data_IF_066378739984
#
_entry.id   IF_066378739984
#
_cell.length_a   1.000
_cell.length_b   1.000
_cell.length_c   1.000
_cell.angle_alpha   90.00
_cell.angle_beta   90.00
_cell.angle_gamma   90.00
#
_symmetry.space_group_name_H-M   'P 1'
#
loop_
_entity.id
_entity.type
_entity.pdbx_description
1 polymer ?
#
# COMPACT_ATOMS: atom_id res chain seq x y z
N UNK A 1 -18.01 -14.93 -9.32
CA UNK A 1 -16.85 -16.05 -9.96
C UNK A 1 -17.53 -17.31 -10.24
N UNK A 2 -17.13 -17.80 -11.35
CA UNK A 2 -17.46 -18.74 -12.16
C UNK A 2 -18.56 -19.15 -11.92
N UNK A 3 -19.78 -18.15 -12.32
CA UNK A 3 -20.93 -18.30 -12.59
C UNK A 3 -21.88 -18.03 -10.76
N UNK A 4 -20.97 -17.98 -9.41
CA UNK A 4 -21.27 -17.86 -8.27
C UNK A 4 -21.39 -16.61 -7.71
N UNK A 5 -22.53 -16.30 -7.02
CA UNK A 5 -22.47 -15.11 -6.20
C UNK A 5 -21.93 -15.27 -4.76
N UNK A 6 -20.49 -14.76 -4.64
CA UNK A 6 -19.92 -14.62 -3.07
C UNK A 6 -19.38 -13.31 -2.63
N UNK A 7 -19.32 -13.44 -1.70
CA UNK A 7 -18.46 -11.92 -0.86
C UNK A 7 -17.15 -11.91 -1.97
N UNK A 8 -16.71 -10.67 -2.18
CA UNK A 8 -15.66 -10.76 -2.87
C UNK A 8 -14.18 -10.58 -1.71
N UNK A 9 -14.19 -10.55 -0.41
CA UNK A 9 -13.06 -11.40 0.04
C UNK A 9 -13.18 -12.31 -0.21
N UNK A 10 -14.16 -13.44 -0.12
CA UNK A 10 -14.20 -14.88 -0.52
C UNK A 10 -13.43 -15.56 -1.52
N UNK A 11 -13.98 -14.39 -2.70
CA UNK A 11 -13.30 -14.69 -4.25
C UNK A 11 -12.08 -14.60 -3.85
N UNK A 12 -11.76 -13.14 -3.50
CA UNK A 12 -9.79 -13.07 -3.31
C UNK A 12 -8.85 -14.11 -2.29
N UNK A 13 -10.02 -14.77 -1.67
CA UNK A 13 -9.04 -15.58 -0.60
C UNK A 13 -9.34 -17.01 -1.69
N UNK A 14 -9.93 -17.13 -2.20
CA UNK A 14 -10.19 -18.15 -3.18
C UNK A 14 -9.19 -18.57 -3.95
N UNK A 15 -8.72 -17.26 -4.94
CA UNK A 15 -7.68 -16.88 -5.67
C UNK A 15 -6.08 -16.38 -5.07
N UNK A 16 -5.89 -16.93 -4.05
CA UNK A 16 -4.33 -16.94 -3.41
C UNK A 16 -4.26 -15.33 -2.70
N UNK A 17 -5.05 -14.79 -2.49
CA UNK A 17 -4.79 -13.46 -2.12
C UNK A 17 -4.96 -13.19 -0.32
N UNK A 18 -4.51 -12.91 0.18
CA UNK A 18 -3.74 -12.95 1.61
C UNK A 18 -3.25 -12.14 2.69
N UNK A 19 -3.22 -11.22 1.87
CA UNK A 19 -3.28 -9.63 2.75
C UNK A 19 -4.14 -8.50 2.39
N UNK A 20 -4.82 -7.78 2.99
CA UNK A 20 -5.25 -6.68 3.19
C UNK A 20 -5.01 -5.13 3.05
N UNK A 21 -4.97 -4.33 2.46
CA UNK A 21 -4.35 -3.18 2.88
C UNK A 21 -5.31 -2.07 3.02
N UNK A 22 -5.43 -1.68 4.35
CA UNK A 22 -7.07 -0.54 4.63
C UNK A 22 -6.26 1.17 5.18
N UNK A 23 -6.81 1.91 4.19
CA UNK A 23 -6.28 3.12 4.84
C UNK A 23 -7.16 3.91 5.96
N UNK A 24 -6.59 4.98 6.87
CA UNK A 24 -7.25 4.94 7.83
C UNK A 24 -7.07 7.19 7.48
N UNK A 25 -8.55 7.35 7.32
CA UNK A 25 -8.50 8.96 7.46
C UNK A 25 -8.58 9.76 8.95
N UNK A 26 -8.35 10.30 9.35
CA UNK A 26 -8.08 11.26 10.51
C UNK A 26 -9.86 11.70 11.01
N UNK A 27 -10.31 12.49 10.16
CA UNK A 27 -11.73 12.84 10.70
C UNK A 27 -12.42 13.23 9.04
N UNK A 28 -12.61 12.09 8.40
CA UNK A 28 -12.84 11.75 6.99
C UNK A 28 -14.96 12.30 6.86
N UNK A 29 -15.36 13.28 5.84
CA UNK A 29 -16.67 13.67 6.31
C UNK A 29 -17.19 13.05 4.53
N UNK A 30 -16.82 12.70 3.82
CA UNK A 30 -17.41 12.26 2.72
C UNK A 30 -16.83 10.45 2.14
N UNK A 31 -15.74 10.47 2.62
CA UNK A 31 -15.30 8.87 2.66
C UNK A 31 -15.46 8.06 3.74
N UNK A 32 -15.72 6.66 3.75
CA UNK A 32 -16.13 6.25 5.00
C UNK A 32 -14.81 5.48 5.75
N UNK A 33 -13.60 5.79 4.87
CA UNK A 33 -12.30 5.58 6.35
C UNK A 33 -12.29 5.97 7.47
N UNK A 34 -12.76 5.79 8.25
CA UNK A 34 -12.95 6.40 9.28
C UNK A 34 -12.14 5.02 10.51
N UNK A 35 -11.85 5.40 11.79
CA UNK A 35 -11.58 4.22 12.46
C UNK A 35 -12.68 3.16 12.99
N UNK A 36 -13.79 3.82 13.15
CA UNK A 36 -14.73 2.25 13.09
C UNK A 36 -15.15 1.88 12.09
N UNK A 37 -15.36 1.86 11.33
CA UNK A 37 -15.70 1.36 9.81
C UNK A 37 -13.93 0.96 9.00
N UNK A 38 -12.32 1.13 9.46
CA UNK A 38 -11.61 0.65 9.04
C UNK A 38 -11.49 -0.73 10.59
N UNK A 39 -11.73 -0.46 11.58
CA UNK A 39 -11.66 -1.42 12.47
C UNK A 39 -12.81 -2.86 11.97
N UNK A 40 -13.93 -2.52 11.59
CA UNK A 40 -14.84 -3.50 10.86
C UNK A 40 -14.64 -4.30 9.81
N UNK A 41 -13.85 -3.44 8.91
CA UNK A 41 -13.36 -4.32 7.68
C UNK A 41 -12.02 -5.10 8.33
N UNK A 42 -10.93 -5.04 9.28
CA UNK A 42 -10.07 -5.73 9.77
C UNK A 42 -10.67 -6.88 10.33
N UNK A 43 -11.46 -6.85 11.31
CA UNK A 43 -12.33 -7.87 11.58
C UNK A 43 -13.31 -8.85 10.46
N UNK A 44 -13.69 -8.39 9.65
CA UNK A 44 -14.09 -9.15 8.87
C UNK A 44 -12.69 -9.71 8.00
N UNK A 45 -12.01 -8.98 7.49
CA UNK A 45 -10.50 -9.44 7.16
C UNK A 45 -10.06 -10.70 7.49
N UNK A 46 -9.68 -10.51 9.24
CA UNK A 46 -9.55 -11.48 9.96
C UNK A 46 -10.15 -12.72 9.96
N UNK A 47 -11.18 -12.68 10.18
CA UNK A 47 -12.30 -13.77 10.23
C UNK A 47 -12.02 -14.68 8.78
N UNK A 48 -11.25 -14.52 7.75
CA UNK A 48 -11.67 -14.91 6.88
C UNK A 48 -9.68 -15.38 6.52
N UNK A 49 -9.13 -15.43 7.88
CA UNK A 49 -7.16 -15.23 7.60
C UNK A 49 -6.36 -14.51 6.49
N UNK A 50 -7.39 -13.33 6.30
CA UNK A 50 -6.30 -12.07 5.57
C UNK A 50 -5.39 -11.65 6.83
N UNK A 51 -4.04 -11.20 6.30
CA UNK A 51 -3.22 -10.44 7.28
C UNK A 51 -3.70 -9.29 6.80
N UNK A 52 -3.55 -7.93 7.98
CA UNK A 52 -3.86 -6.36 7.67
C UNK A 52 -2.39 -5.71 7.93
N UNK A 53 -2.23 -5.05 6.46
CA UNK A 53 -1.77 -3.31 6.43
C UNK A 53 -2.33 -2.20 6.88
N UNK A 54 -2.35 -1.66 8.01
CA UNK A 54 -2.72 -0.45 8.24
C UNK A 54 -2.36 0.80 7.42
N UNK A 55 -2.50 1.33 7.16
CA UNK A 55 -2.05 2.58 6.27
C UNK A 55 -2.74 4.50 6.57
N UNK A 56 -1.69 4.83 7.43
CA UNK A 56 -1.89 6.12 7.78
C UNK A 56 -2.18 7.16 6.45
N UNK A 57 -3.00 8.16 6.56
CA UNK A 57 -2.97 8.82 5.27
C UNK A 57 -2.66 10.21 6.13
N UNK A 58 -2.79 10.17 7.49
CA UNK A 58 -2.45 11.58 8.70
C UNK A 58 -3.57 12.78 7.68
N UNK A 59 -4.48 12.85 7.30
CA UNK A 59 -5.50 13.64 6.46
C UNK A 59 -6.67 13.57 6.84
N UNK A 60 -7.86 14.02 6.74
CA UNK A 60 -9.53 13.89 6.90
C UNK A 60 -9.93 13.30 4.96
N UNK A 61 -8.91 13.08 3.90
CA UNK A 61 -8.90 12.93 2.99
C UNK A 61 -8.08 12.68 2.23
N UNK A 62 -7.97 12.14 0.75
CA UNK A 62 -6.56 11.88 0.09
C UNK A 62 -5.27 12.36 0.42
N UNK A 63 -4.31 11.53 0.75
CA UNK A 63 -3.41 11.82 0.84
C UNK A 63 -2.01 11.34 -0.38
N UNK A 64 -1.54 12.31 -1.00
CA UNK A 64 -0.72 11.93 -2.28
C UNK A 64 0.19 12.40 -2.63
N UNK A 65 1.14 12.19 -3.50
CA UNK A 65 2.46 13.37 -4.09
C UNK A 65 2.09 14.65 -4.06
N UNK A 66 0.65 14.87 -4.52
CA UNK A 66 0.37 16.67 -5.49
C UNK A 66 -0.46 16.75 -3.86
N UNK A 67 -0.60 16.82 -3.04
CA UNK A 67 -1.20 16.82 -1.56
C UNK A 67 -1.03 16.09 -0.27
N UNK A 68 -0.98 17.31 0.56
CA UNK A 68 -0.33 16.04 2.24
C UNK A 68 -1.01 16.93 2.75
N UNK A 69 -2.45 17.03 3.02
CA UNK A 69 -3.35 18.34 3.68
C UNK A 69 -3.14 17.95 5.10
N UNK A 70 -2.97 19.03 6.53
CA UNK A 70 -3.12 18.51 7.61
C UNK A 70 -4.71 18.73 7.88
N UNK A 71 -5.19 17.44 8.90
CA UNK A 71 -6.11 17.05 9.31
C UNK A 71 -7.27 18.99 10.04
N UNK A 72 -8.21 19.05 9.25
CA UNK A 72 -8.71 20.41 10.25
C UNK A 72 -8.64 20.36 11.47
N UNK A 73 -8.58 19.67 12.59
CA UNK A 73 -8.26 19.46 14.17
C UNK A 73 -7.24 19.81 14.48
N UNK A 74 -5.82 19.58 13.41
CA UNK A 74 -4.67 20.20 13.86
C UNK A 74 -4.43 21.09 12.97
N UNK A 75 -5.09 22.04 12.42
CA UNK A 75 -4.64 23.30 11.75
C UNK A 75 -4.08 24.55 12.12
N UNK A 76 -2.98 24.98 12.11
CA UNK A 76 -2.60 26.25 12.73
C UNK A 76 -0.76 25.32 14.11
N UNK A 77 -1.03 24.13 14.30
CA UNK A 77 -0.27 23.81 14.99
C UNK A 77 0.53 23.71 14.88
N UNK A 78 2.19 24.43 16.12
CA UNK A 78 3.11 24.47 15.48
C UNK A 78 3.56 22.56 15.44
N UNK A 79 4.52 22.43 15.23
CA UNK A 79 5.74 21.34 14.85
C UNK A 79 5.55 20.54 15.68
N UNK A 80 5.87 21.08 17.14
CA UNK A 80 5.73 20.44 18.73
C UNK A 80 4.49 19.90 18.91
N UNK A 81 3.76 20.87 18.75
CA UNK A 81 2.15 20.45 19.32
C UNK A 81 1.17 19.10 18.01
N UNK A 82 1.96 19.44 16.96
CA UNK A 82 1.41 18.70 15.45
C UNK A 82 2.11 17.32 15.74
N UNK A 83 3.59 17.20 16.21
CA UNK A 83 3.84 15.67 16.65
C UNK A 83 3.72 15.12 17.49
N UNK A 84 3.20 15.85 19.04
CA UNK A 84 2.19 15.01 19.96
C UNK A 84 0.94 14.43 19.63
N UNK A 85 0.17 15.33 18.38
CA UNK A 85 -0.77 14.89 17.95
C UNK A 85 -1.22 14.09 16.85
N UNK A 86 0.02 13.60 16.34
CA UNK A 86 0.44 12.39 15.42
C UNK A 86 0.38 11.47 16.42
N UNK A 87 1.60 11.16 17.58
CA UNK A 87 1.12 10.24 18.44
C UNK A 87 0.74 10.39 19.14
N UNK A 88 -0.31 10.85 19.68
CA UNK A 88 -1.59 10.39 20.43
C UNK A 88 -2.44 9.70 19.62
N UNK A 89 -2.56 10.00 18.19
CA UNK A 89 -3.48 9.97 17.48
C UNK A 89 -3.52 8.51 16.98
N UNK A 90 -2.03 8.03 16.67
CA UNK A 90 -1.62 6.50 16.29
C UNK A 90 -1.81 6.20 17.70
N UNK A 91 -1.09 6.64 18.46
CA UNK A 91 -1.41 5.78 20.33
C UNK A 91 -3.02 5.18 20.37
N UNK A 92 -3.91 5.98 20.48
CA UNK A 92 -4.98 5.60 20.63
C UNK A 92 -5.98 4.74 19.12
N UNK A 93 -5.86 5.39 18.04
CA UNK A 93 -6.18 4.74 16.99
C UNK A 93 -5.31 2.65 17.08
N UNK A 94 -3.68 2.24 17.11
CA UNK A 94 -3.62 1.15 17.73
C UNK A 94 -4.32 1.08 18.87
N UNK A 95 -4.22 1.52 20.16
CA UNK A 95 -5.18 0.85 21.44
C UNK A 95 -6.42 0.34 20.79
N UNK A 96 -7.36 1.22 19.87
CA UNK A 96 -8.54 0.40 19.47
C UNK A 96 -8.31 -0.72 18.41
N UNK A 97 -7.32 -0.63 17.79
CA UNK A 97 -7.39 -2.08 16.99
C UNK A 97 -7.13 -3.02 17.99
N UNK A 98 -6.33 -2.97 19.12
CA UNK A 98 -6.00 -3.69 19.89
C UNK A 98 -7.06 -4.64 20.70
N UNK A 99 -7.60 -3.43 21.28
CA UNK A 99 -8.93 -3.17 22.03
C UNK A 99 -10.10 -4.34 21.40
N UNK A 100 -10.23 -4.19 19.65
CA UNK A 100 -11.25 -4.84 18.96
C UNK A 100 -10.85 -6.38 18.39
N UNK A 101 -9.46 -6.59 19.01
CA UNK A 101 -8.98 -7.70 19.02
C UNK A 101 -8.20 -7.75 17.51
N UNK A 102 -8.06 -6.62 16.93
CA UNK A 102 -7.62 -7.13 15.21
C UNK A 102 -6.76 -6.07 15.07
N UNK A 103 -5.39 -6.84 15.34
CA UNK A 103 -3.84 -5.73 15.55
C UNK A 103 -3.66 -5.63 14.25
N UNK A 104 -2.84 -4.88 13.72
CA UNK A 104 -2.29 -5.30 12.12
C UNK A 104 -0.83 -5.39 12.56
N UNK A 105 -1.01 -6.42 11.20
CA UNK A 105 0.71 -7.06 11.68
C UNK A 105 2.07 -6.24 11.08
N UNK A 106 1.12 -5.32 9.76
CA UNK A 106 1.97 -4.14 9.05
C UNK A 106 1.62 -2.59 9.57
N UNK A 107 2.21 -1.68 9.42
CA UNK A 107 1.30 -0.41 9.61
C UNK A 107 2.06 0.78 8.92
N UNK A 108 1.83 1.76 7.68
CA UNK A 108 2.49 2.71 7.16
C UNK A 108 2.38 3.65 7.63
N UNK A 109 3.25 4.79 7.84
CA UNK A 109 2.93 5.88 8.75
C UNK A 109 3.48 6.84 7.40
N UNK A 110 1.96 7.56 7.29
CA UNK A 110 2.10 8.33 5.83
C UNK A 110 1.84 7.37 4.51
N UNK A 111 0.94 8.24 4.08
CA UNK A 111 0.86 7.37 2.41
C UNK A 111 1.79 8.17 1.18
N UNK A 112 2.01 7.50 0.19
CA UNK A 112 2.87 8.46 -0.65
C UNK A 112 3.65 9.55 0.00
N UNK A 113 4.87 9.59 1.29
CA UNK A 113 5.49 10.72 1.75
C UNK A 113 6.82 11.07 0.79
N UNK A 114 7.26 11.11 -0.01
CA UNK A 114 8.35 11.05 -1.41
C UNK A 114 8.24 12.33 -1.29
N UNK A 115 7.08 13.79 -1.03
CA UNK A 115 7.21 15.08 -1.03
C UNK A 115 7.00 15.62 1.04
N UNK A 116 7.12 14.58 1.47
CA UNK A 116 6.77 14.90 3.27
C UNK A 116 5.58 14.51 3.15
N UNK A 117 4.73 14.81 4.35
CA UNK A 117 3.26 14.88 4.74
C UNK A 117 3.22 16.51 5.81
N UNK A 118 1.89 16.04 5.88
CA UNK A 118 1.28 17.03 7.09
C UNK A 118 2.03 18.62 6.43
N UNK A 119 1.55 19.22 5.38
CA UNK A 119 1.93 20.18 4.30
C UNK A 119 1.30 21.47 5.34
N UNK A 120 2.00 22.78 5.27
CA UNK A 120 3.32 22.62 4.79
C UNK A 120 4.50 22.61 5.81
N UNK A 121 3.87 21.83 7.04
CA UNK A 121 4.95 21.96 7.83
C UNK A 121 5.77 20.64 7.56
N UNK A 122 5.86 19.50 7.33
CA UNK A 122 5.79 18.58 6.89
C UNK A 122 6.52 18.19 5.55
N UNK A 123 6.44 19.60 4.84
CA UNK A 123 6.67 19.13 3.44
C UNK A 123 8.48 18.90 3.30
N UNK A 124 8.37 18.49 2.08
CA UNK A 124 10.20 18.17 1.68
C UNK A 124 10.03 18.69 0.05
N UNK A 125 11.41 19.30 0.08
CA UNK A 125 12.75 19.04 0.54
C UNK A 125 13.18 19.99 1.52
N UNK A 126 12.28 20.61 2.12
CA UNK A 126 12.76 21.75 2.82
C UNK A 126 12.20 21.78 4.19
N UNK A 127 11.84 21.07 4.83
CA UNK A 127 11.52 20.15 6.47
C UNK A 127 11.74 19.21 6.49
N UNK A 128 12.61 18.53 6.45
CA UNK A 128 13.15 17.33 6.69
C UNK A 128 12.91 16.97 7.92
N UNK A 129 13.38 18.04 8.75
CA UNK A 129 13.85 17.95 10.52
C UNK A 129 12.23 17.95 10.78
N UNK A 130 11.65 18.57 10.73
CA UNK A 130 9.62 18.47 10.63
C UNK A 130 9.44 16.92 10.22
N UNK A 131 9.83 16.39 9.18
CA UNK A 131 9.18 15.80 8.50
C UNK A 131 9.40 14.30 9.28
N UNK A 132 11.06 14.39 9.59
CA UNK A 132 11.63 13.18 10.68
C UNK A 132 10.83 12.89 11.71
N UNK A 133 10.46 14.22 12.87
CA UNK A 133 9.70 14.51 13.86
C UNK A 133 8.23 13.85 13.77
N UNK A 134 7.75 14.16 12.49
CA UNK A 134 6.22 13.68 12.46
C UNK A 134 6.53 11.84 12.33
N UNK A 135 7.02 11.37 11.50
CA UNK A 135 7.63 10.46 11.49
C UNK A 135 7.63 9.81 12.39
N UNK A 136 8.57 9.92 13.18
CA UNK A 136 9.53 9.68 14.71
C UNK A 136 7.94 9.28 15.38
N UNK A 137 7.37 10.39 16.09
CA UNK A 137 6.39 10.52 16.40
C UNK A 137 4.80 9.47 15.92
N UNK A 138 4.73 9.07 14.86
CA UNK A 138 3.69 7.96 14.39
C UNK A 138 4.28 6.63 14.71
N UNK A 139 5.33 6.15 14.78
CA UNK A 139 6.44 5.17 15.05
C UNK A 139 6.34 5.30 16.28
N UNK A 140 6.61 5.87 17.51
CA UNK A 140 6.39 6.06 18.84
C UNK A 140 4.91 5.74 19.30
N UNK A 141 4.04 6.62 18.87
CA UNK A 141 2.50 6.36 19.00
C UNK A 141 2.37 4.54 18.31
N UNK A 142 3.03 4.13 17.06
CA UNK A 142 2.78 2.78 17.16
C UNK A 142 2.77 2.01 18.27
N UNK A 143 3.86 2.01 19.01
CA UNK A 143 4.94 0.74 19.81
C UNK A 143 4.37 1.29 21.33
N UNK A 144 3.55 2.70 21.83
CA UNK A 144 2.85 3.15 22.88
C UNK A 144 1.76 2.26 22.79
N UNK A 145 1.02 2.35 21.43
CA UNK A 145 -0.38 2.02 21.53
C UNK A 145 -0.79 0.45 21.30
N UNK A 146 0.10 -0.35 20.62
CA UNK A 146 0.55 -1.78 21.14
C UNK A 146 0.39 -2.50 22.46
N UNK A 147 0.92 -1.26 23.26
CA UNK A 147 1.06 -2.40 24.60
C UNK A 147 1.88 -3.52 24.58
N UNK A 148 1.10 -4.12 25.19
CA UNK A 148 1.75 -5.77 25.06
C UNK A 148 1.77 -6.40 23.54
N UNK A 149 1.11 -6.45 23.11
CA UNK A 149 0.90 -7.12 21.77
C UNK A 149 2.23 -6.61 20.43
N UNK A 150 2.32 -8.12 19.38
CA UNK A 150 3.58 -8.05 18.89
C UNK A 150 3.56 -6.68 18.60
N UNK A 151 4.74 -6.27 18.09
CA UNK A 151 4.91 -5.09 17.35
C UNK A 151 4.82 -4.60 15.57
N UNK A 152 3.60 -4.64 15.24
CA UNK A 152 3.60 -4.30 13.91
C UNK A 152 4.98 -3.61 13.21
N UNK A 153 5.24 -4.51 11.63
CA UNK A 153 6.24 -3.93 10.86
C UNK A 153 5.80 -2.57 10.33
N UNK A 154 6.88 -1.72 10.81
CA UNK A 154 6.58 -0.23 10.17
C UNK A 154 7.18 -0.17 8.88
N UNK A 155 6.17 0.43 7.43
CA UNK A 155 6.74 0.61 5.90
C UNK A 155 6.60 2.30 6.37
N UNK A 156 7.23 2.64 5.65
CA UNK A 156 7.79 4.11 4.81
C UNK A 156 7.74 3.97 3.30
N UNK A 157 6.37 4.67 2.78
CA UNK A 157 5.62 4.66 1.73
C UNK A 157 6.83 5.68 0.27
N UNK A 158 6.92 5.40 -0.58
CA UNK A 158 7.53 6.27 -1.75
C UNK A 158 7.22 5.80 -2.82
N UNK A 159 6.08 6.63 -3.43
CA UNK A 159 4.93 6.57 -4.86
C UNK A 159 5.89 6.33 -5.99
N UNK A 160 7.44 6.75 -6.15
CA UNK A 160 7.57 6.41 -7.64
C UNK A 160 8.73 5.35 -7.97
N UNK A 161 8.23 4.22 -7.56
CA UNK A 161 8.79 2.69 -7.58
C UNK A 161 9.46 2.66 -9.14
N UNK A 162 9.69 3.63 -10.05
CA UNK A 162 10.62 2.74 -11.26
C UNK A 162 11.38 4.61 -10.92
N UNK A 163 11.75 4.80 -9.89
CA UNK A 163 13.04 6.00 -9.72
C UNK A 163 13.82 5.78 -8.80
N UNK A 164 14.85 5.02 -9.43
CA UNK A 164 16.15 4.28 -8.77
C UNK A 164 16.94 5.36 -7.72
N UNK A 165 17.19 6.58 -8.71
CA UNK A 165 17.99 7.54 -7.81
C UNK A 165 17.33 8.27 -6.78
N UNK A 166 15.87 8.77 -6.97
CA UNK A 166 15.20 9.64 -6.17
C UNK A 166 14.88 9.39 -5.20
N UNK A 167 14.77 7.49 -5.07
CA UNK A 167 14.28 6.59 -4.26
C UNK A 167 15.40 6.00 -3.09
N UNK A 168 16.49 5.87 -3.72
CA UNK A 168 17.46 5.54 -2.64
C UNK A 168 18.10 7.45 -2.09
N UNK A 169 18.04 8.29 -2.85
CA UNK A 169 18.15 9.57 -1.90
C UNK A 169 17.52 9.89 -0.81
N UNK A 170 16.49 9.21 -0.82
CA UNK A 170 15.09 9.46 -0.05
C UNK A 170 15.42 9.32 1.25
N UNK A 171 15.61 7.39 0.73
CA UNK A 171 15.96 6.54 1.83
C UNK A 171 17.34 6.68 2.69
N UNK A 172 18.43 7.14 1.87
CA UNK A 172 19.74 7.34 2.51
C UNK A 172 19.38 8.73 3.39
N UNK A 173 18.89 10.18 3.06
CA UNK A 173 18.29 10.85 4.06
C UNK A 173 17.49 10.74 4.76
N UNK A 174 16.74 10.03 5.12
CA UNK A 174 15.70 9.55 5.89
C UNK A 174 16.45 8.71 6.84
N UNK A 175 17.52 7.41 6.68
CA UNK A 175 18.19 6.76 7.63
C UNK A 175 18.97 7.82 8.42
N UNK A 176 19.60 8.79 7.77
CA UNK A 176 20.26 9.67 8.66
C UNK A 176 19.66 10.47 9.95
N UNK A 177 17.96 9.99 10.22
CA UNK A 177 17.67 10.35 11.62
C UNK A 177 17.28 9.64 12.04
N UNK A 178 17.80 8.18 11.83
CA UNK A 178 17.73 7.05 12.70
C UNK A 178 16.52 6.49 13.05
N UNK A 179 15.56 7.13 12.26
CA UNK A 179 13.80 6.24 13.08
C UNK A 179 13.67 4.56 12.41
N UNK A 180 13.58 3.88 13.06
CA UNK A 180 13.22 2.24 13.04
C UNK A 180 11.99 2.28 12.07
N UNK A 181 11.92 1.95 11.25
CA UNK A 181 11.45 1.07 10.39
C UNK A 181 11.56 -0.18 9.76
N UNK A 182 10.91 -0.94 9.00
CA UNK A 182 11.26 -2.54 8.50
C UNK A 182 11.01 -2.26 7.48
N UNK A 183 10.34 -1.87 6.54
CA UNK A 183 9.74 -2.27 5.27
C UNK A 183 9.92 -0.57 3.84
N UNK A 184 10.96 -1.05 3.24
CA UNK A 184 10.37 0.23 2.07
C UNK A 184 9.35 -0.34 1.24
N UNK A 185 8.11 0.57 1.50
CA UNK A 185 6.71 0.41 0.56
C UNK A 185 7.12 1.50 -0.74
N UNK A 186 6.59 0.74 -1.77
CA UNK A 186 6.32 1.43 -3.57
C UNK A 186 5.12 1.56 -4.02
N UNK A 187 4.87 2.17 -4.94
CA UNK A 187 3.36 2.92 -6.04
C UNK A 187 4.20 2.26 -7.20
N UNK A 188 4.04 1.52 -8.01
CA UNK A 188 4.16 1.23 -8.97
C UNK A 188 2.70 1.68 -10.39
N UNK A 189 2.36 2.68 -11.10
CA UNK A 189 1.98 2.76 -11.79
C UNK A 189 2.16 3.03 -13.48
N UNK A 190 2.30 2.02 -14.41
CA UNK A 190 2.62 2.61 -15.45
C UNK A 190 2.80 3.50 -16.62
N UNK A 191 1.67 4.41 -16.13
CA UNK A 191 1.16 5.43 -17.04
C UNK A 191 1.83 6.84 -16.59
N UNK A 192 1.89 6.89 -15.13
CA UNK A 192 3.16 7.86 -14.35
C UNK A 192 4.80 7.61 -14.30
N UNK A 193 4.85 6.47 -13.35
CA UNK A 193 6.26 6.09 -12.70
C UNK A 193 7.67 5.53 -13.75
N UNK A 194 6.89 4.89 -14.67
CA UNK A 194 8.18 4.69 -16.08
C UNK A 194 7.80 3.02 -16.20
N UNK A 195 8.96 2.35 -16.75
CA UNK A 195 8.21 0.36 -17.15
C UNK A 195 9.42 -0.11 -16.34
N UNK A 196 8.64 -1.42 -16.45
CA UNK A 196 8.94 -2.42 -15.78
C UNK A 196 10.86 -2.40 -15.72
N UNK A 197 11.46 -2.54 -16.19
CA UNK A 197 13.04 -2.15 -16.44
C UNK A 197 13.34 -1.65 -15.53
N UNK A 198 13.03 -0.13 -15.28
CA UNK A 198 13.24 1.10 -14.73
C UNK A 198 12.76 0.55 -12.90
N UNK A 199 11.94 0.09 -13.37
CA UNK A 199 10.89 -0.83 -11.51
C UNK A 199 11.44 -1.78 -11.18
N UNK A 200 12.59 -2.87 -11.84
CA UNK A 200 13.39 -3.90 -11.82
C UNK A 200 14.70 -3.54 -11.10
N UNK A 201 15.21 -2.09 -12.41
CA UNK A 201 16.81 -1.21 -11.73
C UNK A 201 16.96 -0.75 -10.06
N UNK A 202 15.26 -0.17 -10.04
CA UNK A 202 15.19 0.25 -8.68
C UNK A 202 15.07 -0.94 -7.41
N UNK A 203 14.41 -1.55 -7.48
CA UNK A 203 14.59 -2.95 -6.85
C UNK A 203 16.05 -3.05 -6.68
N UNK A 204 16.69 -3.32 -7.67
CA UNK A 204 17.80 -4.27 -7.83
C UNK A 204 18.48 -3.47 -6.56
N UNK A 205 18.75 -1.97 -7.38
CA UNK A 205 19.35 -0.56 -6.52
C UNK A 205 18.91 -0.89 -4.26
N UNK A 206 17.82 -1.15 -4.48
CA UNK A 206 17.42 -0.79 -2.98
C UNK A 206 17.92 -2.35 -2.18
N UNK A 207 17.61 -3.21 -3.07
CA UNK A 207 17.93 -4.81 -2.34
C UNK A 207 19.64 -4.61 -1.99
N UNK A 208 20.39 -4.07 -2.99
CA UNK A 208 21.84 -3.78 -2.36
C UNK A 208 22.37 -2.45 -1.78
N UNK A 209 21.45 -1.64 -1.59
CA UNK A 209 21.60 -0.69 -0.78
C UNK A 209 21.01 -0.31 0.91
N UNK A 210 20.14 -0.92 1.09
CA UNK A 210 19.66 -1.09 1.97
C UNK A 210 19.09 -2.54 2.77
N UNK A 211 18.90 -2.87 4.18
CA UNK A 211 18.48 -4.07 4.85
C UNK A 211 17.97 -4.00 4.97
N UNK A 212 16.37 -3.99 4.40
CA UNK A 212 14.94 -3.24 4.40
C UNK A 212 14.26 -4.94 3.71
N UNK A 213 13.35 -5.03 4.21
CA UNK A 213 12.24 -5.78 3.08
C UNK A 213 11.35 -4.52 2.39
N UNK A 214 10.88 -5.15 0.98
CA UNK A 214 10.73 -4.61 -0.12
C UNK A 214 9.46 -4.69 -0.47
N UNK A 215 8.05 -3.90 -0.43
CA UNK A 215 6.94 -4.35 -0.73
C UNK A 215 6.84 -3.19 -1.87
N UNK A 216 5.84 -3.74 -2.78
CA UNK A 216 5.40 -3.02 -3.94
C UNK A 216 3.91 -2.69 -3.66
N UNK A 217 3.35 -1.49 -2.60
CA UNK A 217 2.33 -1.58 -1.69
C UNK A 217 1.07 -1.05 -2.25
N UNK A 218 1.68 -0.75 -3.97
CA UNK A 218 0.11 -0.12 -4.85
C UNK A 218 0.86 -0.07 -6.12
N UNK A 219 -0.11 -0.93 -6.56
CA UNK A 219 -0.37 -0.52 -8.60
C UNK A 219 -1.90 -1.17 -9.24
N UNK A 220 -1.77 -0.66 -10.10
CA UNK A 220 -3.00 -0.71 -10.90
C UNK A 220 -3.38 -1.08 -12.26
N UNK A 221 -3.88 -1.24 -12.79
CA UNK A 221 -4.14 -1.49 -14.46
C UNK A 221 -5.59 -1.45 -14.60
N UNK A 222 -5.85 -0.78 -16.38
CA UNK A 222 -7.18 -0.81 -16.63
C UNK A 222 -7.36 -1.83 -17.33
N UNK A 223 -8.49 -2.32 -17.38
CA UNK A 223 -9.26 -3.18 -18.04
C UNK A 223 -10.48 -3.04 -19.19
N UNK A 224 -10.36 -1.67 -19.14
CA UNK A 224 -11.01 -1.42 -20.28
C UNK A 224 -10.30 0.03 -20.82
N UNK A 225 -10.55 0.93 -22.03
CA UNK A 225 -9.85 1.95 -22.59
C UNK A 225 -10.00 2.97 -21.54
N UNK A 226 -8.87 4.07 -21.02
CA UNK A 226 -9.17 4.78 -19.88
C UNK A 226 -7.57 5.83 -20.31
N UNK A 227 -6.66 5.21 -19.82
CA UNK A 227 -5.40 6.37 -19.49
C UNK A 227 -4.46 6.55 -20.65
N UNK A 228 -4.67 4.99 -21.48
CA UNK A 228 -3.55 4.79 -23.09
C UNK A 228 -4.65 5.21 -24.18
N UNK A 229 -5.04 6.86 -24.19
CA UNK A 229 -5.93 7.36 -25.29
C UNK A 229 -5.04 7.79 -26.47
N UNK A 230 -3.99 8.49 -26.15
CA UNK A 230 -2.89 9.14 -27.11
C UNK A 230 -1.62 8.47 -27.25
N UNK A 231 -1.27 7.80 -26.29
CA UNK A 231 0.00 6.86 -26.19
C UNK A 231 -0.62 5.49 -26.45
N UNK A 232 0.90 4.63 -26.62
CA UNK A 232 1.04 3.02 -26.74
C UNK A 232 0.53 2.56 -25.29
N UNK A 233 0.12 2.28 -25.12
CA UNK A 233 -0.28 0.84 -23.90
C UNK A 233 0.39 -0.18 -23.53
N UNK A 234 1.68 -0.04 -22.83
CA UNK A 234 2.51 -1.38 -22.41
C UNK A 234 1.90 -2.54 -22.34
N UNK A 235 -0.01 -2.82 -22.36
CA UNK A 235 -0.30 -3.46 -22.39
C UNK A 235 -1.56 -3.22 -22.85
N UNK A 236 -2.51 -3.83 -23.86
CA UNK A 236 -4.12 -3.35 -24.36
C UNK A 236 -5.10 -3.27 -22.89
N UNK A 237 -5.72 -2.22 -22.78
CA UNK A 237 -6.58 -2.23 -21.96
C UNK A 237 -7.60 -2.82 -22.11
N UNK A 238 -7.85 -4.27 -21.44
CA UNK A 238 -8.41 -5.17 -20.96
C UNK A 238 -8.33 -5.84 -20.43
N UNK A 239 -9.76 -7.07 -20.06
CA UNK A 239 -9.54 -7.91 -19.32
C UNK A 239 -8.38 -8.95 -19.39
N UNK A 240 -7.81 -9.14 -20.24
CA UNK A 240 -6.48 -10.20 -20.60
C UNK A 240 -5.17 -9.49 -20.51
N UNK A 241 -5.45 -7.92 -20.82
CA UNK A 241 -4.27 -6.94 -20.34
C UNK A 241 -3.98 -6.51 -19.52
N UNK A 242 -4.86 -6.39 -18.41
CA UNK A 242 -4.76 -5.91 -16.93
C UNK A 242 -4.15 -7.27 -16.43
N UNK A 243 -4.73 -8.37 -16.68
CA UNK A 243 -3.99 -9.67 -15.89
C UNK A 243 -2.59 -9.76 -16.17
N UNK A 244 -1.94 -9.75 -18.04
CA UNK A 244 -1.18 -9.72 -18.37
C UNK A 244 0.15 -9.05 -17.76
N UNK A 245 -0.66 -7.60 -17.30
CA UNK A 245 0.41 -6.60 -16.65
C UNK A 245 0.81 -7.15 -15.31
N UNK A 246 -0.43 -7.57 -14.58
CA UNK A 246 0.13 -7.97 -12.64
C UNK A 246 0.91 -9.22 -12.98
N UNK A 247 0.72 -10.11 -14.16
CA UNK A 247 1.84 -11.33 -13.85
C UNK A 247 2.85 -10.68 -14.91
N UNK A 248 3.30 -9.66 -14.95
CA UNK A 248 4.91 -9.32 -15.62
C UNK A 248 5.02 -8.08 -14.19
N UNK A 249 4.25 -7.95 -13.51
CA UNK A 249 5.14 -6.75 -12.22
C UNK A 249 5.44 -8.21 -10.98
N UNK A 250 4.84 -8.90 -11.19
CA UNK A 250 4.88 -10.02 -10.07
C UNK A 250 6.00 -11.13 -10.60
N UNK A 251 6.43 -11.29 -11.46
CA UNK A 251 7.51 -11.96 -12.13
C UNK A 251 8.79 -11.13 -12.18
N UNK A 252 8.11 -9.69 -12.62
CA UNK A 252 9.23 -9.05 -12.36
C UNK A 252 9.94 -8.89 -10.69
N UNK A 253 9.27 -8.80 -9.79
CA UNK A 253 9.70 -8.96 -8.82
C UNK A 253 9.98 -10.51 -8.36
N UNK A 254 9.61 -11.26 -8.74
CA UNK A 254 10.26 -12.72 -8.49
C UNK A 254 11.36 -13.24 -9.00
N UNK A 255 11.63 -12.38 -10.32
CA UNK A 255 13.17 -12.56 -10.83
C UNK A 255 14.22 -11.85 -10.21
N UNK A 256 13.81 -11.08 -8.51
CA UNK A 256 15.01 -10.75 -8.42
C UNK A 256 15.36 -11.66 -7.02
N UNK A 257 16.72 -12.21 -7.10
CA UNK A 257 17.29 -13.35 -6.58
C UNK A 257 17.73 -12.64 -5.02
N UNK A 258 16.63 -12.16 -3.90
CA UNK A 258 16.39 -11.86 -2.93
C UNK A 258 15.32 -12.12 -1.86
N UNK A 259 16.07 -12.45 -1.11
CA UNK A 259 14.71 -12.72 0.08
C UNK A 259 13.83 -11.74 0.53
N UNK A 260 14.60 -9.97 0.22
CA UNK A 260 13.91 -8.76 0.41
C UNK A 260 13.01 -8.42 -0.08
N UNK A 261 12.60 -8.79 -1.35
CA UNK A 261 11.24 -8.83 -1.84
C UNK A 261 10.18 -9.93 -1.38
N UNK A 262 9.08 -9.14 -1.00
CA UNK A 262 7.70 -9.35 -0.07
C UNK A 262 6.69 -9.39 -0.56
N UNK A 263 6.42 -8.72 -1.82
CA UNK A 263 5.16 -9.11 -2.18
C UNK A 263 4.39 -7.59 -3.34
N UNK A 264 3.17 -7.63 -3.10
CA UNK A 264 2.45 -6.53 -4.26
C UNK A 264 1.15 -6.94 -3.37
N UNK A 265 0.77 -5.29 -3.41
CA UNK A 265 -1.06 -5.44 -3.34
C UNK A 265 -1.31 -4.11 -4.60
N UNK A 266 -2.72 -4.66 -5.35
CA UNK A 266 -3.04 -3.98 -5.86
C UNK A 266 -4.04 -3.70 -5.18
N UNK A 267 -3.91 -1.95 -5.96
CA UNK A 267 -4.96 -0.96 -5.20
C UNK A 267 -6.50 -1.03 -5.83
N UNK A 268 -7.18 -1.15 -4.91
CA UNK A 268 -8.90 -0.68 -5.24
C UNK A 268 -9.34 -1.82 -6.21
N UNK A 269 -9.21 -3.35 -5.40
CA UNK A 269 -9.31 -4.44 -7.17
C UNK A 269 -10.73 -4.32 -6.94
N UNK A 270 -11.95 -3.81 -6.02
CA UNK A 270 -13.57 -3.92 -6.31
C UNK A 270 -14.21 -2.52 -6.20
N UNK A 271 -13.57 -1.28 -6.76
CA UNK A 271 -14.04 -0.41 -6.44
C UNK A 271 -14.64 -0.06 -7.69
N UNK A 272 -15.95 0.81 -7.54
CA UNK A 272 -17.01 1.12 -8.23
C UNK A 272 -16.83 2.35 -8.91
N UNK A 273 -17.88 2.45 -9.73
CA UNK A 273 -17.70 4.36 -10.50
C UNK A 273 -16.61 4.77 -10.91
N UNK A 274 -16.42 5.85 -11.27
CA UNK A 274 -15.69 6.51 -11.86
C UNK A 274 -13.26 5.75 -11.96
N UNK A 275 -13.85 4.66 -11.06
CA UNK A 275 -12.45 4.10 -11.12
C UNK A 275 -12.65 2.91 -11.36
N UNK A 276 -13.91 2.13 -11.66
CA UNK A 276 -14.44 0.95 -11.66
C UNK A 276 -13.32 -0.05 -12.80
N UNK A 277 -12.88 1.18 -14.00
CA UNK A 277 -12.02 0.33 -15.27
C UNK A 277 -10.72 -0.11 -14.38
N UNK A 278 -10.60 -0.03 -13.20
CA UNK A 278 -9.00 -0.76 -12.33
C UNK A 278 -9.64 -2.01 -11.67
N UNK A 279 -10.76 -2.18 -11.59
CA UNK A 279 -11.82 -3.19 -10.74
C UNK A 279 -11.10 -4.66 -11.09
N UNK A 280 -11.16 -5.37 -10.47
CA UNK A 280 -11.24 -6.93 -10.84
C UNK A 280 -12.36 -7.35 -11.19
N UNK A 281 -13.50 -6.88 -11.10
CA UNK A 281 -14.98 -6.73 -11.42
C UNK A 281 -15.12 -5.91 -12.68
N UNK A 282 -16.15 -6.64 -13.67
CA UNK A 282 -16.80 -6.12 -14.43
C UNK A 282 -18.27 -5.01 -13.56
N UNK A 283 -18.82 -4.42 -14.82
CA UNK A 283 -20.03 -3.61 -14.36
C UNK A 283 -21.06 -4.15 -13.72
N UNK A 284 -21.18 -5.74 -14.02
CA UNK A 284 -22.05 -6.52 -13.29
C UNK A 284 -21.49 -7.31 -12.09
N UNK A 285 -20.51 -6.97 -11.82
CA UNK A 285 -19.72 -7.81 -10.51
C UNK A 285 -19.30 -9.17 -11.12
N UNK A 286 -19.05 -9.50 -12.58
CA UNK A 286 -18.39 -10.75 -12.52
C UNK A 286 -16.67 -10.36 -12.32
N UNK A 287 -16.23 -11.23 -11.74
CA UNK A 287 -15.05 -11.57 -11.75
C UNK A 287 -13.80 -11.68 -12.93
N UNK A 288 -13.11 -10.63 -13.26
CA UNK A 288 -12.06 -10.76 -14.48
C UNK A 288 -10.95 -11.62 -14.41
N UNK A 289 -10.41 -11.88 -15.54
CA UNK A 289 -9.18 -12.94 -15.67
C UNK A 289 -7.74 -12.74 -14.69
N UNK A 290 -7.70 -10.92 -14.39
CA UNK A 290 -6.23 -10.87 -13.87
C UNK A 290 -7.06 -11.21 -12.40
N UNK A 291 -7.79 -12.02 -11.33
CA UNK A 291 -8.36 -12.89 -10.42
C UNK A 291 -7.27 -13.39 -10.43
N UNK A 292 -7.18 -14.34 -11.33
CA UNK A 292 -6.40 -15.89 -11.57
C UNK A 292 -4.86 -15.63 -11.60
N UNK A 293 -4.13 -14.66 -11.66
CA UNK A 293 -2.60 -14.38 -11.42
C UNK A 293 -2.15 -14.88 -10.37
N UNK A 294 -2.38 -15.16 -9.19
CA UNK A 294 -1.95 -15.95 -8.07
C UNK A 294 -2.36 -17.51 -8.23
N UNK A 295 -3.28 -17.86 -8.79
CA UNK A 295 -3.41 -19.25 -8.88
C UNK A 295 -2.92 -20.11 -8.64
N UNK A 296 -1.66 -19.96 -9.81
CA UNK A 296 -0.52 -20.87 -10.12
C UNK A 296 0.09 -21.13 -8.82
N UNK A 297 0.51 -20.31 -8.17
CA UNK A 297 1.39 -20.14 -7.60
C UNK A 297 0.92 -20.67 -6.00
N UNK A 298 -0.63 -20.73 -6.21
CA UNK A 298 -1.05 -21.76 -4.99
C UNK A 298 -1.15 -22.74 -4.84
N UNK A 299 -1.74 -23.90 -6.13
CA UNK A 299 -1.47 -24.65 -6.39
C UNK A 299 -0.27 -25.69 -6.59
N UNK A 300 0.50 -25.70 -5.95
CA UNK A 300 1.90 -26.74 -5.80
C UNK A 300 1.33 -28.11 -5.35
N UNK A 301 0.43 -28.29 -5.34
CA UNK A 301 -0.08 -29.78 -5.26
C UNK A 301 -0.35 -30.53 -6.00
N UNK A 302 0.21 -30.89 -7.55
CA UNK A 302 -0.05 -31.47 -8.21
C UNK A 302 -1.25 -31.40 -9.05
N UNK A 303 -1.79 -30.98 -10.17
CA UNK A 303 -1.96 -31.92 -11.16
C UNK A 303 -1.76 -32.84 -11.66
N UNK A 304 -1.99 -34.00 -12.30
CA UNK A 304 -1.34 -35.27 -12.42
C UNK A 304 -0.76 -35.17 -14.26
N UNK A 305 -0.02 -34.18 -14.08
CA UNK A 305 0.76 -34.26 -15.35
C UNK A 305 2.58 -33.49 -15.09
N UNK A 306 2.87 -33.48 -13.99
CA UNK A 306 4.43 -34.05 -14.02
C UNK A 306 5.27 -32.80 -14.94
N UNK A 307 5.22 -31.85 -15.11
CA UNK A 307 6.24 -30.61 -14.12
C UNK A 307 5.65 -29.77 -13.18
N UNK A 308 6.26 -29.56 -12.00
CA UNK A 308 6.10 -28.02 -11.52
C UNK A 308 7.62 -27.38 -11.50
N UNK A 309 7.53 -25.99 -11.96
CA UNK A 309 8.18 -25.09 -12.07
C UNK A 309 7.95 -24.31 -10.65
#
# INVERSE_FOLDING_TARGET
DNGEIKPGLDIFKAHGYNWIRLRLFHSPDELPNDLEYTIELAQEAEKRGYKFLLDYHYADSWADPGKQPIPAAWKGLSVDVLADSVYQYTKKTIEAFREAGVMPEMVQIGNETRNGMLWPTGKLPDNWDNFAKLVKAGVDGVDAGRGQAARPLIMIHYDQGADADGTKKYYDKFNSYNIPYDIIGLSYYPWWHGNLLQLRENLLSLVENFSKDIILVETAYHWQPSEYKDTIAPYPETPAGQREFLESVNETLLNISSSKIKGIFWWEPAVEGGLGARSFFDEEGNALPVMNVFDKYRLGQKEEQGIPD
#
